data_IF_951732995608
#
_entry.id   IF_951732995608
#
_cell.length_a   1.000
_cell.length_b   1.000
_cell.length_c   1.000
_cell.angle_alpha   90.00
_cell.angle_beta   90.00
_cell.angle_gamma   90.00
#
_symmetry.space_group_name_H-M   'P 1'
#
loop_
_entity.id
_entity.type
_entity.pdbx_description
1 polymer ?
#
# COMPACT_ATOMS: atom_id res chain seq x y z
N UNK A 1 -47.22 48.68 26.60
CA UNK A 1 -48.61 48.33 27.65
C UNK A 1 -48.55 47.04 27.58
N UNK A 2 -49.04 46.04 28.80
CA UNK A 2 -49.22 45.13 28.96
C UNK A 2 -49.98 43.73 29.25
N UNK A 3 -49.49 42.72 29.22
CA UNK A 3 -50.40 41.33 29.86
C UNK A 3 -48.85 40.21 29.41
N UNK A 4 -48.23 39.81 30.47
CA UNK A 4 -48.39 38.89 31.95
C UNK A 4 -49.21 37.46 31.20
N UNK A 5 -48.86 36.19 31.89
CA UNK A 5 -48.24 35.76 32.44
C UNK A 5 -48.00 34.31 32.63
N UNK A 6 -46.89 33.74 33.02
CA UNK A 6 -46.83 32.21 32.78
C UNK A 6 -45.60 31.95 33.07
N UNK A 7 -44.59 31.92 33.89
CA UNK A 7 -43.54 31.12 34.58
C UNK A 7 -44.31 29.86 35.48
N UNK A 8 -43.86 28.76 36.56
CA UNK A 8 -41.79 29.00 36.71
C UNK A 8 -41.50 27.33 36.03
N UNK A 9 -40.20 26.54 36.39
CA UNK A 9 -39.53 27.15 37.29
C UNK A 9 -38.02 26.08 36.17
N UNK A 10 -37.27 26.83 36.16
CA UNK A 10 -35.79 26.96 36.76
C UNK A 10 -34.60 26.01 37.18
N UNK A 11 -33.89 26.03 36.35
CA UNK A 11 -32.31 26.84 36.96
C UNK A 11 -31.76 25.70 37.73
N UNK A 12 -30.07 26.18 38.01
CA UNK A 12 -29.36 27.13 37.62
C UNK A 12 -27.90 26.30 37.59
N UNK A 13 -27.20 26.96 37.27
CA UNK A 13 -25.48 26.78 37.26
C UNK A 13 -25.28 27.54 38.54
N UNK A 14 -23.91 27.42 39.01
CA UNK A 14 -22.95 28.31 39.52
C UNK A 14 -21.32 27.66 39.98
N UNK A 15 -20.50 27.88 39.21
CA UNK A 15 -19.72 28.96 39.33
C UNK A 15 -18.28 28.56 40.75
N UNK A 16 -17.45 28.74 40.58
CA UNK A 16 -16.09 28.80 40.97
C UNK A 16 -15.37 29.45 42.16
N UNK A 17 -14.89 29.13 43.38
CA UNK A 17 -13.88 29.89 43.91
C UNK A 17 -12.39 29.03 44.72
N UNK A 18 -11.68 29.56 44.93
CA UNK A 18 -10.40 29.25 45.42
C UNK A 18 -10.43 29.18 46.98
N UNK A 19 -9.43 28.54 47.69
CA UNK A 19 -8.83 28.58 48.91
C UNK A 19 -7.33 28.07 49.16
N UNK A 20 -6.49 28.92 49.66
CA UNK A 20 -5.19 28.31 49.85
C UNK A 20 -4.85 28.07 50.98
N UNK A 21 -4.24 27.29 51.77
CA UNK A 21 -3.26 27.31 53.25
C UNK A 21 -2.33 26.35 52.73
N UNK A 22 -0.85 26.45 53.34
CA UNK A 22 0.48 25.68 53.23
C UNK A 22 0.33 25.03 54.77
N UNK A 23 1.18 24.09 54.59
CA UNK A 23 2.39 23.80 55.97
C UNK A 23 3.36 22.36 55.47
N UNK A 24 4.29 22.46 55.57
CA UNK A 24 5.37 21.50 55.50
C UNK A 24 5.64 20.76 56.46
N UNK A 25 5.74 18.74 55.99
CA UNK A 25 6.50 18.17 57.09
C UNK A 25 6.40 16.48 56.70
N UNK A 26 7.72 16.23 56.58
CA UNK A 26 8.16 15.28 55.71
C UNK A 26 7.93 14.31 57.50
N UNK A 27 7.67 13.08 57.21
CA UNK A 27 8.32 11.62 58.53
C UNK A 27 8.97 10.35 57.35
N UNK A 28 10.21 10.02 57.54
CA UNK A 28 10.59 9.01 57.26
C UNK A 28 9.98 7.86 57.80
N UNK A 29 10.94 6.08 58.06
CA UNK A 29 10.20 5.03 57.99
C UNK A 29 9.26 4.03 57.21
N UNK A 30 8.97 3.27 56.72
CA UNK A 30 10.23 1.83 56.90
C UNK A 30 9.75 0.98 56.08
N UNK A 31 10.41 -0.03 55.81
CA UNK A 31 10.23 -0.96 54.57
C UNK A 31 9.10 -1.82 54.77
N UNK A 32 8.71 -2.55 53.69
CA UNK A 32 8.60 -3.73 53.91
C UNK A 32 8.84 -4.95 52.29
N UNK A 33 10.03 -5.60 52.57
CA UNK A 33 10.49 -6.34 51.18
C UNK A 33 9.46 -7.67 51.62
N UNK A 34 8.91 -7.61 50.25
CA UNK A 34 7.76 -9.18 50.44
C UNK A 34 7.16 -9.41 49.43
N UNK A 35 7.51 -10.08 48.02
CA UNK A 35 6.98 -10.86 47.28
C UNK A 35 7.64 -10.94 45.81
N UNK A 36 8.86 -11.69 45.50
CA UNK A 36 9.52 -11.70 44.26
C UNK A 36 8.92 -13.06 43.81
N UNK A 37 8.37 -13.04 42.42
CA UNK A 37 7.98 -13.97 41.57
C UNK A 37 6.45 -13.73 40.83
N UNK A 38 6.72 -12.88 39.95
CA UNK A 38 5.15 -12.82 39.08
C UNK A 38 5.34 -12.26 37.05
N UNK A 39 6.63 -11.87 36.69
CA UNK A 39 6.30 -11.46 35.37
C UNK A 39 6.31 -12.84 34.67
N UNK A 40 6.54 -14.47 35.15
CA UNK A 40 7.08 -15.49 33.74
C UNK A 40 5.13 -16.10 33.90
N UNK A 41 4.87 -15.61 35.11
CA UNK A 41 2.71 -16.64 35.19
C UNK A 41 2.00 -16.01 34.78
N UNK A 42 2.47 -14.45 34.26
CA UNK A 42 1.40 -13.79 33.53
C UNK A 42 1.57 -13.83 31.93
N UNK A 43 2.78 -13.82 31.93
CA UNK A 43 2.90 -13.78 30.60
C UNK A 43 2.86 -15.49 29.52
N UNK A 44 2.93 -16.52 30.34
CA UNK A 44 2.39 -17.42 29.90
C UNK A 44 0.87 -17.44 30.05
N UNK A 45 -0.09 -16.82 31.28
CA UNK A 45 -1.30 -16.95 31.03
C UNK A 45 -2.03 -15.99 29.82
N UNK A 46 -1.03 -14.65 29.60
CA UNK A 46 -1.47 -13.92 28.01
C UNK A 46 -0.85 -14.81 27.17
N UNK A 47 -0.04 -15.40 26.88
CA UNK A 47 0.22 -16.31 25.59
C UNK A 47 -1.06 -17.68 25.29
N UNK A 48 -1.13 -18.46 26.46
CA UNK A 48 -2.40 -18.95 26.34
C UNK A 48 -3.69 -18.89 25.99
N UNK A 49 -4.14 -17.60 26.63
CA UNK A 49 -5.14 -16.58 26.11
C UNK A 49 -5.40 -16.19 25.01
N UNK A 50 -4.37 -15.89 24.39
CA UNK A 50 -3.94 -16.08 22.49
C UNK A 50 -4.15 -16.90 21.98
N UNK A 51 -3.38 -17.91 22.88
CA UNK A 51 -4.03 -19.28 21.96
C UNK A 51 -5.62 -19.99 21.67
N UNK A 52 -6.22 -19.82 22.78
CA UNK A 52 -7.49 -19.78 22.98
C UNK A 52 -8.41 -19.13 21.90
N UNK A 53 -8.13 -17.86 22.07
CA UNK A 53 -8.59 -17.04 21.29
C UNK A 53 -8.55 -17.27 19.88
N UNK A 54 -7.58 -17.66 19.37
CA UNK A 54 -6.88 -17.88 18.09
C UNK A 54 -7.95 -19.30 17.65
N UNK A 55 -8.02 -20.17 18.67
CA UNK A 55 -8.65 -21.27 18.05
C UNK A 55 -9.78 -21.33 18.12
N UNK A 56 -10.94 -20.54 18.96
CA UNK A 56 -12.46 -20.08 18.54
C UNK A 56 -12.48 -19.30 17.88
N UNK A 57 -11.81 -18.64 17.27
CA UNK A 57 -11.90 -17.93 16.12
C UNK A 57 -11.76 -19.00 14.64
N UNK A 58 -10.62 -19.61 14.65
CA UNK A 58 -10.22 -20.84 13.30
C UNK A 58 -11.86 -21.38 13.01
N UNK A 59 -12.09 -21.69 14.66
CA UNK A 59 -13.28 -22.74 14.82
C UNK A 59 -14.40 -22.20 14.17
N UNK A 60 -14.65 -20.45 14.55
CA UNK A 60 -15.71 -19.90 13.92
C UNK A 60 -15.51 -19.51 12.67
N UNK A 61 -14.84 -19.94 11.78
CA UNK A 61 -14.30 -19.40 10.47
C UNK A 61 -14.62 -20.66 9.86
N UNK A 62 -14.25 -21.99 10.66
CA UNK A 62 -14.67 -23.04 9.58
C UNK A 62 -16.04 -23.52 9.58
N UNK A 63 -16.58 -22.96 10.46
CA UNK A 63 -18.57 -22.89 10.70
C UNK A 63 -18.90 -22.25 9.46
N UNK A 64 -18.61 -20.65 9.29
CA UNK A 64 -19.02 -19.88 8.50
C UNK A 64 -18.76 -20.32 7.08
N UNK A 65 -17.65 -20.79 6.88
CA UNK A 65 -17.06 -21.29 5.32
C UNK A 65 -17.67 -22.88 5.46
N UNK A 66 -18.39 -23.56 6.25
CA UNK A 66 -18.15 -24.30 6.23
C UNK A 66 -17.39 -25.85 5.77
N UNK A 67 -16.49 -25.52 6.42
CA UNK A 67 -14.82 -26.27 5.69
C UNK A 67 -14.64 -26.74 7.22
N UNK A 68 -14.72 -28.10 7.40
CA UNK A 68 -14.30 -29.07 8.14
C UNK A 68 -12.57 -28.59 8.45
N UNK A 69 -12.41 -29.07 7.22
CA UNK A 69 -10.22 -28.89 7.31
C UNK A 69 -9.98 -27.71 7.83
N UNK A 70 -10.37 -26.29 8.05
CA UNK A 70 -9.72 -25.48 8.19
C UNK A 70 -9.68 -25.70 10.24
N UNK A 71 -10.59 -26.72 10.61
CA UNK A 71 -10.52 -26.70 12.25
C UNK A 71 -9.51 -27.51 12.56
N UNK A 72 -8.28 -28.46 11.60
CA UNK A 72 -7.24 -28.95 12.10
C UNK A 72 -6.18 -27.47 12.23
N UNK A 73 -6.14 -26.59 12.06
CA UNK A 73 -4.92 -25.80 12.05
C UNK A 73 -5.48 -25.12 13.46
N UNK A 74 -6.73 -25.12 14.35
CA UNK A 74 -7.07 -24.86 15.74
C UNK A 74 -5.82 -25.80 16.61
N UNK A 75 -5.35 -26.69 16.25
CA UNK A 75 -4.98 -27.64 17.00
C UNK A 75 -3.46 -27.54 17.31
N UNK A 76 -2.75 -26.29 16.24
CA UNK A 76 -1.36 -25.75 16.33
C UNK A 76 -0.95 -25.29 17.20
N UNK A 77 0.14 -25.17 17.38
CA UNK A 77 1.27 -24.41 18.18
C UNK A 77 0.70 -22.71 18.46
N UNK A 78 0.57 -22.53 17.18
CA UNK A 78 0.68 -21.14 17.03
C UNK A 78 -0.64 -20.99 15.66
N UNK A 79 -2.15 -21.53 16.57
CA UNK A 79 -3.25 -21.04 15.77
C UNK A 79 -3.56 -19.98 14.30
N UNK A 80 -3.02 -18.58 15.27
CA UNK A 80 -3.35 -17.40 14.56
C UNK A 80 -2.40 -17.21 12.77
N UNK A 81 -0.86 -17.98 13.10
CA UNK A 81 0.30 -17.91 12.12
C UNK A 81 -0.66 -19.35 11.24
N UNK A 82 -0.43 -20.40 11.97
CA UNK A 82 -1.02 -21.56 10.85
C UNK A 82 -1.83 -20.90 9.96
N UNK A 83 -2.93 -20.41 10.42
CA UNK A 83 -4.25 -19.75 9.71
C UNK A 83 -3.48 -19.26 8.31
N UNK A 84 -2.92 -17.79 8.83
CA UNK A 84 -2.23 -16.75 7.99
C UNK A 84 -1.36 -17.07 6.81
N UNK A 85 -0.48 -18.21 7.33
CA UNK A 85 0.21 -18.91 6.41
C UNK A 85 -0.38 -20.26 5.30
N UNK A 86 -1.92 -20.66 5.86
CA UNK A 86 -2.37 -21.59 5.17
C UNK A 86 -2.82 -21.06 3.76
N UNK A 87 -2.67 -21.70 2.54
CA UNK A 87 -2.93 -21.59 1.13
C UNK A 87 -4.24 -22.00 1.06
N UNK A 88 -4.89 -23.50 1.67
CA UNK A 88 -6.50 -24.02 1.49
C UNK A 88 -6.81 -22.79 2.77
N UNK A 89 -6.93 -22.11 3.70
CA UNK A 89 -7.56 -21.05 4.54
C UNK A 89 -7.90 -20.15 3.44
N UNK A 90 -6.60 -19.59 2.85
CA UNK A 90 -6.64 -18.47 1.95
C UNK A 90 -7.57 -18.55 0.68
N UNK A 91 -7.21 -19.70 0.14
CA UNK A 91 -8.66 -20.01 -1.30
C UNK A 91 -10.24 -20.13 -0.61
N UNK A 92 -10.10 -20.48 0.18
CA UNK A 92 -11.53 -20.48 0.92
C UNK A 92 -12.21 -19.18 1.04
N UNK A 93 -11.21 -18.66 1.70
CA UNK A 93 -12.10 -17.40 2.13
C UNK A 93 -12.11 -16.27 0.79
N UNK A 94 -11.41 -16.40 -0.24
CA UNK A 94 -11.06 -15.83 -1.14
C UNK A 94 -12.58 -16.13 -2.34
N UNK A 95 -12.78 -17.36 -2.21
CA UNK A 95 -14.02 -17.78 -2.85
C UNK A 95 -15.18 -17.59 -2.09
N UNK A 96 -15.15 -17.02 -1.23
CA UNK A 96 -16.40 -16.37 -0.05
C UNK A 96 -16.37 -15.28 -0.31
N UNK A 97 -15.34 -14.42 -0.46
CA UNK A 97 -15.41 -12.95 -0.93
C UNK A 97 -15.60 -12.81 -2.42
N UNK A 98 -15.54 -13.59 -3.04
CA UNK A 98 -15.66 -13.59 -4.46
C UNK A 98 -17.33 -13.86 -5.02
N UNK A 99 -18.04 -14.62 -3.93
CA UNK A 99 -19.35 -14.74 -4.26
C UNK A 99 -20.22 -13.47 -4.10
N UNK A 100 -21.32 -13.81 -5.01
CA UNK A 100 -22.29 -12.08 -5.33
C UNK A 100 -22.82 -11.58 -3.94
N UNK A 101 -23.28 -12.23 -3.18
CA UNK A 101 -23.84 -12.11 -1.74
C UNK A 101 -22.94 -11.69 -0.73
N UNK A 102 -21.76 -11.41 -0.49
CA UNK A 102 -20.78 -11.26 0.14
C UNK A 102 -20.78 -9.75 0.05
N UNK A 103 -20.30 -9.51 1.37
CA UNK A 103 -20.22 -7.72 1.87
C UNK A 103 -21.50 -6.90 2.30
N UNK A 104 -22.46 -8.03 2.23
CA UNK A 104 -24.14 -7.89 2.80
C UNK A 104 -23.60 -7.47 4.13
N UNK A 105 -24.78 -6.60 5.24
CA UNK A 105 -25.01 -6.32 6.60
C UNK A 105 -24.57 -7.63 7.69
N UNK A 106 -25.35 -8.10 7.38
CA UNK A 106 -25.23 -9.83 7.39
C UNK A 106 -24.38 -10.94 7.01
N UNK A 107 -23.81 -10.96 6.36
CA UNK A 107 -22.28 -11.26 6.13
C UNK A 107 -21.82 -12.31 7.09
N UNK A 108 -21.52 -13.07 7.36
CA UNK A 108 -20.87 -13.69 8.88
C UNK A 108 -19.72 -13.90 8.45
N UNK A 109 -19.20 -13.60 7.12
CA UNK A 109 -17.70 -13.44 7.24
C UNK A 109 -16.99 -11.86 7.36
N UNK A 110 -18.05 -11.00 7.02
CA UNK A 110 -17.92 -9.70 7.12
C UNK A 110 -17.88 -9.46 9.11
N UNK A 111 -18.72 -10.13 9.68
CA UNK A 111 -18.61 -10.10 11.12
C UNK A 111 -17.63 -10.62 11.60
N UNK A 112 -17.30 -12.34 11.47
CA UNK A 112 -16.16 -12.66 11.74
C UNK A 112 -14.62 -11.91 11.29
N UNK A 113 -14.69 -11.05 10.40
CA UNK A 113 -13.15 -10.52 10.18
C UNK A 113 -13.35 -9.45 10.95
N UNK A 114 -14.48 -8.48 11.21
CA UNK A 114 -14.56 -7.17 12.04
C UNK A 114 -14.14 -7.41 13.36
N UNK A 115 -14.67 -8.83 13.99
CA UNK A 115 -14.05 -9.53 15.28
C UNK A 115 -12.88 -10.05 15.44
N UNK A 116 -12.44 -10.37 14.61
CA UNK A 116 -10.93 -11.03 14.59
C UNK A 116 -9.99 -9.77 14.51
N UNK A 117 -10.45 -8.60 13.85
CA UNK A 117 -9.33 -7.31 13.37
C UNK A 117 -9.93 -6.77 15.28
N UNK A 118 -11.03 -6.84 16.22
CA UNK A 118 -10.63 -6.20 17.34
C UNK A 118 -10.37 -7.12 18.38
N UNK A 119 -9.66 -8.25 18.09
CA UNK A 119 -8.81 -9.08 18.70
C UNK A 119 -7.90 -8.35 19.45
N UNK A 120 -7.44 -8.24 20.58
CA UNK A 120 -6.43 -8.09 21.39
C UNK A 120 -4.75 -8.62 20.70
N UNK A 121 -5.24 -9.91 20.18
CA UNK A 121 -4.01 -11.02 19.60
C UNK A 121 -3.72 -9.47 18.32
N UNK A 122 -2.06 -9.86 18.28
CA UNK A 122 -1.61 -9.08 17.52
C UNK A 122 -1.78 -9.99 16.11
N UNK A 123 -1.09 -11.37 16.01
CA UNK A 123 -1.21 -12.14 14.82
C UNK A 123 -2.83 -12.77 14.42
N UNK A 124 -3.60 -12.79 14.90
CA UNK A 124 -5.22 -12.57 14.64
C UNK A 124 -5.55 -10.96 14.17
N UNK A 125 -4.90 -10.04 14.20
CA UNK A 125 -5.33 -8.45 13.55
C UNK A 125 -4.49 -8.73 12.39
N UNK A 126 -3.15 -9.60 12.07
CA UNK A 126 -2.14 -9.61 11.05
C UNK A 126 -3.09 -11.08 10.10
N UNK A 127 -4.04 -11.97 10.56
CA UNK A 127 -4.81 -12.42 9.92
C UNK A 127 -5.72 -11.69 9.10
N UNK A 128 -6.62 -10.46 9.85
CA UNK A 128 -7.39 -9.91 8.81
C UNK A 128 -6.92 -9.17 8.17
N UNK A 129 -6.11 -8.15 8.66
CA UNK A 129 -5.27 -7.72 7.43
C UNK A 129 -4.47 -8.22 6.44
N UNK A 130 -4.13 -9.48 6.19
CA UNK A 130 -4.09 -10.41 5.22
C UNK A 130 -5.09 -10.38 4.24
N UNK A 131 -6.18 -10.44 4.57
CA UNK A 131 -7.71 -10.65 3.44
C UNK A 131 -7.96 -8.71 3.03
N UNK A 132 -7.57 -7.84 3.85
CA UNK A 132 -8.11 -6.64 3.43
C UNK A 132 -8.03 -5.94 1.89
N UNK A 133 -6.78 -6.79 0.78
CA UNK A 133 -7.06 -6.34 -0.83
C UNK A 133 -7.80 -7.10 -1.15
N UNK A 134 -8.75 -8.37 -0.69
CA UNK A 134 -9.68 -9.07 -1.22
C UNK A 134 -10.81 -8.27 -0.90
N UNK A 135 -11.09 -7.87 0.88
CA UNK A 135 -12.10 -6.70 0.77
C UNK A 135 -12.23 -5.87 0.01
N UNK A 136 -11.00 -4.72 -0.16
CA UNK A 136 -10.86 -3.55 -0.72
C UNK A 136 -11.11 -3.93 -2.19
N UNK A 137 -10.63 -4.77 -3.09
CA UNK A 137 -11.09 -5.64 -4.28
C UNK A 137 -12.38 -5.41 -4.63
N UNK A 138 -13.03 -6.37 -3.76
CA UNK A 138 -14.52 -7.00 -4.29
C UNK A 138 -15.50 -5.49 -3.86
N UNK A 139 -14.96 -4.67 -3.11
CA UNK A 139 -15.89 -4.02 -2.25
C UNK A 139 -15.79 -2.62 -3.52
N UNK A 140 -14.73 -1.84 -4.08
CA UNK A 140 -14.70 -1.34 -4.89
C UNK A 140 -15.33 -1.27 -6.35
N UNK A 141 -14.93 -2.88 -6.41
CA UNK A 141 -15.89 -3.08 -8.02
C UNK A 141 -17.06 -3.39 -7.52
N UNK A 142 -17.97 -4.11 -6.72
CA UNK A 142 -19.27 -3.87 -6.50
C UNK A 142 -19.91 -2.03 -6.61
N UNK A 143 -19.03 -1.30 -5.74
CA UNK A 143 -19.31 0.10 -5.49
C UNK A 143 -19.99 0.67 -6.74
N UNK A 144 -18.88 0.70 -8.05
CA UNK A 144 -19.53 0.46 -9.60
C UNK A 144 -19.79 0.01 -10.05
N UNK A 145 -19.79 -1.12 -9.81
CA UNK A 145 -20.55 -1.86 -10.96
C UNK A 145 -22.17 -1.87 -10.59
N UNK A 146 -22.48 -1.41 -8.96
CA UNK A 146 -23.87 -1.27 -8.78
C UNK A 146 -24.37 -0.13 -9.34
N UNK A 147 -23.73 0.97 -9.27
CA UNK A 147 -23.67 2.38 -9.93
C UNK A 147 -24.33 2.42 -11.73
N UNK A 148 -23.69 0.90 -12.14
CA UNK A 148 -23.96 1.09 -13.49
C UNK A 148 -25.18 0.43 -13.61
N UNK A 149 -25.26 -0.86 -13.25
CA UNK A 149 -26.29 -1.49 -13.32
C UNK A 149 -28.01 -0.75 -12.57
N UNK A 150 -28.29 -0.43 -13.55
CA UNK A 150 -29.53 0.59 -13.22
C UNK A 150 -31.01 -0.13 -13.32
N UNK A 151 -30.84 -1.86 -13.50
CA UNK A 151 -31.63 -2.69 -13.81
C UNK A 151 -31.64 -3.84 -12.99
N UNK A 152 -30.71 -3.44 -11.58
CA UNK A 152 -31.22 -4.22 -10.52
C UNK A 152 -32.33 -3.84 -9.59
N UNK A 153 -33.20 -4.54 -9.30
CA UNK A 153 -34.66 -3.81 -8.53
C UNK A 153 -34.09 -4.08 -7.04
N UNK A 154 -33.06 -4.69 -6.81
CA UNK A 154 -32.47 -4.10 -5.03
C UNK A 154 -30.90 -4.54 -5.47
N UNK A 155 -29.97 -3.33 -5.24
CA UNK A 155 -28.34 -3.71 -5.60
C UNK A 155 -28.34 -3.86 -4.22
N UNK A 156 -26.90 -5.11 -4.11
CA UNK A 156 -26.76 -5.98 -2.61
C UNK A 156 -26.20 -4.84 -2.00
N UNK A 157 -26.78 -5.09 -0.38
CA UNK A 157 -26.13 -4.09 0.41
C UNK A 157 -24.44 -4.35 0.43
N UNK A 158 -23.84 -3.23 0.69
CA UNK A 158 -22.50 -3.74 1.13
C UNK A 158 -22.07 -3.20 2.14
N UNK A 159 -23.08 -3.07 3.49
CA UNK A 159 -22.84 -2.60 4.70
C UNK A 159 -21.63 -3.40 5.38
N UNK A 160 -21.50 -4.54 5.30
CA UNK A 160 -20.42 -5.55 6.46
C UNK A 160 -19.24 -5.11 5.50
N UNK A 161 -19.02 -4.95 4.17
CA UNK A 161 -17.80 -4.54 4.03
C UNK A 161 -17.41 -2.87 4.26
N UNK A 162 -18.34 -2.10 4.40
CA UNK A 162 -18.08 -0.82 4.73
C UNK A 162 -17.86 -0.97 6.36
N UNK A 163 -18.65 -1.86 7.00
CA UNK A 163 -18.49 -1.72 9.13
C UNK A 163 -17.06 -2.42 8.69
N UNK A 164 -16.21 -2.94 7.84
CA UNK A 164 -14.78 -3.67 8.13
C UNK A 164 -13.85 -2.71 8.17
N UNK A 165 -14.30 -2.06 6.96
CA UNK A 165 -13.91 -0.59 6.44
C UNK A 165 -13.64 0.47 7.35
N UNK A 166 -14.55 0.90 7.88
CA UNK A 166 -15.05 1.54 9.39
C UNK A 166 -14.63 1.24 10.09
N UNK A 167 -14.07 0.04 10.46
CA UNK A 167 -13.64 -0.44 11.67
C UNK A 167 -12.12 -0.11 11.70
N UNK A 168 -11.53 -0.55 10.83
CA UNK A 168 -10.04 -0.38 10.75
C UNK A 168 -9.68 1.21 10.22
N UNK A 169 -10.41 1.91 10.03
CA UNK A 169 -10.14 3.19 9.66
C UNK A 169 -10.72 3.94 10.99
N UNK A 170 -11.71 3.91 11.97
CA UNK A 170 -11.51 4.37 13.38
C UNK A 170 -10.11 3.97 14.35
N UNK A 171 -10.06 2.59 14.13
CA UNK A 171 -8.80 2.18 15.09
C UNK A 171 -7.70 3.54 14.75
N UNK A 172 -7.27 3.76 13.50
CA UNK A 172 -6.33 4.71 12.67
C UNK A 172 -6.31 5.70 13.10
N UNK A 173 -7.92 6.20 13.68
CA UNK A 173 -8.36 7.27 13.65
C UNK A 173 -7.79 7.65 15.17
N UNK A 174 -8.68 6.71 16.06
CA UNK A 174 -7.77 6.58 17.51
C UNK A 174 -6.62 6.52 17.66
N UNK A 175 -5.34 5.88 17.01
CA UNK A 175 -4.44 6.02 16.85
C UNK A 175 -3.69 7.11 17.07
N UNK A 176 -4.32 7.70 15.51
CA UNK A 176 -3.70 9.64 15.66
C UNK A 176 -4.07 10.54 16.98
N UNK A 177 -5.07 10.48 17.25
CA UNK A 177 -5.88 11.15 18.42
C UNK A 177 -6.16 12.28 18.19
N UNK A 178 -6.86 12.72 17.05
CA UNK A 178 -6.15 13.99 15.95
C UNK A 178 -5.02 14.54 15.30
N UNK A 179 -3.99 14.08 15.61
CA UNK A 179 -2.74 14.46 14.95
C UNK A 179 -2.52 14.14 13.92
N UNK A 180 -1.99 14.47 12.99
CA UNK A 180 -1.33 14.57 11.70
C UNK A 180 -0.28 13.67 11.56
N UNK A 181 0.14 12.45 10.64
CA UNK A 181 1.62 12.14 10.83
C UNK A 181 2.85 12.60 10.12
N UNK A 182 3.62 13.10 10.48
CA UNK A 182 4.47 13.87 10.60
C UNK A 182 5.80 13.10 10.23
N UNK A 183 7.06 13.78 9.27
CA UNK A 183 7.67 13.02 8.53
C UNK A 183 9.42 14.21 8.67
N UNK A 184 9.99 13.69 9.73
CA UNK A 184 11.60 14.59 9.73
C UNK A 184 12.14 14.43 8.51
N UNK A 185 12.42 15.37 7.60
CA UNK A 185 12.98 15.95 6.26
C UNK A 185 14.33 15.71 6.93
N UNK A 186 15.57 14.45 6.45
CA UNK A 186 16.65 14.47 6.56
C UNK A 186 17.60 15.82 5.66
N UNK A 187 18.75 16.40 6.31
CA UNK A 187 19.35 17.78 6.29
C UNK A 187 20.77 17.38 6.28
N UNK A 188 21.26 17.40 4.64
CA UNK A 188 22.75 16.75 4.64
C UNK A 188 23.77 18.47 5.47
N UNK A 189 23.51 19.21 5.74
CA UNK A 189 23.60 20.29 6.50
C UNK A 189 24.03 20.07 8.24
N UNK A 190 23.13 18.94 8.44
CA UNK A 190 22.83 18.65 9.92
C UNK A 190 23.51 17.46 10.15
N UNK A 191 24.04 17.19 11.25
CA UNK A 191 24.79 16.06 12.07
C UNK A 191 23.86 14.99 11.53
N UNK A 192 23.88 13.71 11.28
CA UNK A 192 23.02 12.27 11.36
C UNK A 192 24.17 11.21 11.90
N UNK A 193 23.17 10.23 11.83
CA UNK A 193 24.01 9.04 12.38
C UNK A 193 24.85 8.29 10.91
N UNK A 194 24.94 9.07 9.44
CA UNK A 194 25.49 8.55 8.75
C UNK A 194 26.41 9.37 8.01
N UNK A 195 26.31 10.44 8.13
CA UNK A 195 26.81 12.14 7.83
C UNK A 195 27.25 12.75 9.02
N UNK A 196 28.34 13.60 8.97
CA UNK A 196 28.96 15.05 10.16
C UNK A 196 29.11 15.97 8.86
N UNK A 197 28.22 16.84 8.48
CA UNK A 197 28.66 18.16 7.93
C UNK A 197 30.18 18.73 7.84
N UNK A 198 30.53 18.88 6.74
CA UNK A 198 32.23 19.56 7.03
C UNK A 198 32.03 21.20 7.51
N UNK A 199 32.94 21.28 7.87
CA UNK A 199 33.23 22.98 8.74
C UNK A 199 32.99 23.64 7.06
N UNK A 200 32.16 24.75 6.88
CA UNK A 200 32.95 25.66 5.57
C UNK A 200 33.84 26.33 5.76
N UNK A 201 35.09 26.60 5.08
CA UNK A 201 36.13 27.07 4.87
C UNK A 201 35.64 28.52 6.03
N UNK A 202 36.11 29.47 6.51
CA UNK A 202 35.78 30.87 7.30
C UNK A 202 35.22 31.40 5.97
N UNK A 203 34.42 31.75 5.85
CA UNK A 203 34.07 32.76 5.05
C UNK A 203 33.75 33.78 5.65
N UNK A 204 34.54 34.72 5.26
CA UNK A 204 34.65 36.39 5.85
C UNK A 204 33.24 37.19 5.92
N UNK A 205 32.76 36.40 6.83
CA UNK A 205 31.12 37.33 7.42
C UNK A 205 32.24 37.93 8.21
N UNK A 206 31.28 39.29 8.77
CA UNK A 206 31.72 39.85 9.87
C UNK A 206 31.24 39.73 11.19
N UNK A 207 31.62 39.81 12.35
CA UNK A 207 31.37 39.24 13.17
C UNK A 207 29.91 39.42 14.50
N UNK A 208 28.77 39.35 13.48
CA UNK A 208 27.67 39.68 14.31
C UNK A 208 26.49 38.83 14.09
N UNK A 209 26.87 37.43 13.39
CA UNK A 209 26.10 36.19 13.49
C UNK A 209 26.52 34.94 14.48
N UNK A 210 26.54 35.29 15.34
CA UNK A 210 27.15 34.32 16.39
C UNK A 210 25.76 34.17 17.38
N UNK A 211 24.82 34.24 16.88
CA UNK A 211 23.32 33.68 17.70
C UNK A 211 22.17 33.60 16.66
N UNK A 212 22.97 32.81 15.98
CA UNK A 212 21.61 31.78 15.04
C UNK A 212 21.27 30.92 15.55
N UNK A 213 19.97 30.64 15.87
CA UNK A 213 19.87 29.24 16.76
C UNK A 213 20.20 27.96 15.89
N UNK A 214 20.13 26.96 16.18
CA UNK A 214 20.27 25.24 15.92
C UNK A 214 19.90 25.24 14.25
N UNK A 215 20.03 25.20 13.63
CA UNK A 215 19.00 24.70 12.75
C UNK A 215 18.14 23.41 12.60
N UNK A 216 17.02 23.73 12.51
CA UNK A 216 15.52 22.79 13.04
C UNK A 216 15.76 22.10 12.10
N UNK A 217 15.21 20.31 12.22
CA UNK A 217 15.19 19.61 10.87
C UNK A 217 13.95 20.32 10.29
N UNK A 218 13.56 19.89 9.12
CA UNK A 218 12.48 20.31 8.31
C UNK A 218 11.34 19.06 8.72
N UNK A 219 9.98 19.70 9.39
CA UNK A 219 9.14 19.14 9.00
C UNK A 219 8.04 19.07 7.83
N UNK A 220 8.08 17.94 7.28
CA UNK A 220 6.86 17.58 6.58
C UNK A 220 5.57 16.99 7.10
N UNK A 221 4.54 17.50 6.69
CA UNK A 221 3.28 16.20 6.57
C UNK A 221 3.28 15.43 6.04
N UNK A 222 3.39 13.95 6.29
CA UNK A 222 2.64 13.15 5.40
C UNK A 222 1.05 12.64 5.51
N UNK A 223 0.70 12.96 6.43
CA UNK A 223 -0.98 12.68 6.30
C UNK A 223 -1.10 13.47 7.10
N UNK A 224 -2.85 14.33 6.66
CA UNK A 224 -3.33 15.21 7.40
C UNK A 224 -4.28 14.48 8.95
N UNK A 225 -4.33 15.14 9.66
CA UNK A 225 -5.58 14.63 11.08
C UNK A 225 -6.37 13.91 10.27
N UNK A 226 -6.67 12.80 10.74
CA UNK A 226 -8.24 11.72 10.54
C UNK A 226 -9.64 12.52 11.24
N UNK A 227 -10.59 12.53 10.75
CA UNK A 227 -11.85 12.81 11.04
C UNK A 227 -12.98 11.47 11.33
N UNK A 228 -12.86 11.39 12.09
CA UNK A 228 -14.01 10.38 12.68
C UNK A 228 -15.17 10.16 11.58
N UNK A 229 -15.77 9.22 10.97
CA UNK A 229 -16.58 9.00 10.29
C UNK A 229 -17.60 7.92 10.63
N UNK A 230 -18.93 7.82 10.57
CA UNK A 230 -19.64 6.61 11.41
C UNK A 230 -20.73 5.90 9.95
N UNK A 231 -20.39 6.80 8.76
CA UNK A 231 -20.83 5.76 7.39
C UNK A 231 -19.61 6.15 6.59
N UNK A 232 -19.83 5.24 4.94
CA UNK A 232 -18.72 4.94 4.14
C UNK A 232 -19.18 5.90 3.04
N UNK A 233 -19.22 7.09 3.09
CA UNK A 233 -20.01 8.70 2.10
C UNK A 233 -19.03 8.20 0.40
N UNK A 234 -19.99 8.20 -0.56
CA UNK A 234 -18.87 8.38 -1.44
C UNK A 234 -17.71 9.13 -1.91
N UNK A 235 -17.88 10.57 -1.43
CA UNK A 235 -16.50 11.43 -1.03
C UNK A 235 -15.73 11.00 -0.34
N UNK A 236 -15.78 10.37 0.87
CA UNK A 236 -14.90 9.72 1.59
C UNK A 236 -14.07 8.34 1.61
N UNK A 237 -15.13 7.92 0.94
CA UNK A 237 -15.02 6.11 0.40
C UNK A 237 -13.03 5.92 0.00
N UNK A 238 -12.64 6.84 -1.07
CA UNK A 238 -11.46 6.30 -1.10
C UNK A 238 -10.27 6.76 0.20
N UNK A 239 -10.83 7.87 0.72
CA UNK A 239 -9.97 7.81 1.62
C UNK A 239 -9.94 6.87 3.04
N UNK A 240 -11.53 6.12 3.47
CA UNK A 240 -11.40 5.19 3.94
C UNK A 240 -10.41 4.07 3.56
N UNK A 241 -11.05 4.03 2.68
CA UNK A 241 -10.06 2.43 1.85
C UNK A 241 -8.58 2.56 2.02
N UNK A 242 -8.19 4.16 1.54
CA UNK A 242 -6.78 4.19 1.70
C UNK A 242 -6.00 4.00 2.70
N UNK A 243 -6.92 4.62 4.37
CA UNK A 243 -6.03 4.48 5.40
C UNK A 243 -6.41 2.83 5.79
N UNK A 244 -7.39 2.32 5.50
CA UNK A 244 -7.28 0.63 5.90
C UNK A 244 -5.97 -0.10 5.06
N UNK A 245 -5.45 0.24 3.38
CA UNK A 245 -4.65 -0.25 2.76
C UNK A 245 -3.40 0.41 3.62
N UNK A 246 -3.28 1.64 4.34
CA UNK A 246 -2.04 1.87 4.52
C UNK A 246 -1.60 1.10 5.66
N UNK A 247 -3.16 0.19 6.99
CA UNK A 247 -2.95 -0.46 7.79
C UNK A 247 -2.28 -1.54 6.96
N UNK A 248 -3.04 -1.86 6.06
CA UNK A 248 -2.07 -3.50 5.45
C UNK A 248 -0.28 -2.98 5.12
N UNK A 249 -0.22 -2.15 4.98
CA UNK A 249 1.35 -1.16 4.06
C UNK A 249 2.26 -1.35 5.13
N UNK A 250 1.73 -0.90 6.32
CA UNK A 250 2.33 -1.32 8.04
C UNK A 250 2.93 -2.29 8.34
N UNK A 251 1.44 -3.28 7.84
CA UNK A 251 2.06 -4.50 8.24
C UNK A 251 2.97 -6.05 6.88
N UNK A 252 3.01 -5.46 6.02
CA UNK A 252 3.17 -5.63 4.53
C UNK A 252 4.29 -6.76 4.55
N UNK A 253 5.54 -6.82 5.70
CA UNK A 253 6.80 -7.65 6.12
C UNK A 253 6.17 -8.95 6.20
N UNK A 254 4.95 -8.90 6.75
CA UNK A 254 4.28 -10.33 7.35
C UNK A 254 2.91 -10.69 6.45
N UNK A 255 2.90 -10.14 5.76
CA UNK A 255 1.63 -10.47 4.67
C UNK A 255 2.15 -11.79 3.53
N UNK A 256 1.09 -12.87 3.33
CA UNK A 256 1.61 -13.83 2.52
C UNK A 256 1.69 -13.13 1.25
N UNK A 257 2.26 -13.88 0.42
CA UNK A 257 2.43 -13.72 -1.26
C UNK A 257 0.72 -13.66 -1.26
N UNK A 258 -0.10 -14.42 -1.63
CA UNK A 258 -0.91 -14.00 -2.33
C UNK A 258 -1.80 -13.28 -2.31
N UNK A 259 -2.11 -12.63 -0.61
CA UNK A 259 -2.44 -11.47 -0.52
C UNK A 259 -1.75 -10.30 -0.79
N UNK A 260 -0.18 -10.22 -1.36
CA UNK A 260 -0.37 -9.25 -2.02
C UNK A 260 -0.06 -9.20 -3.95
N UNK A 261 -0.40 -10.56 -4.41
CA UNK A 261 -0.80 -10.90 -5.19
C UNK A 261 -2.38 -10.67 -6.24
N UNK A 262 -3.30 -10.65 -4.82
CA UNK A 262 -4.23 -10.32 -5.08
C UNK A 262 -4.40 -8.78 -5.10
N UNK A 263 -3.87 -8.36 -4.27
CA UNK A 263 -3.85 -6.52 -4.20
C UNK A 263 -3.13 -5.83 -5.74
N UNK A 264 -2.06 -6.39 -6.37
CA UNK A 264 -1.73 -6.16 -7.63
C UNK A 264 -2.30 -6.31 -8.65
N UNK A 265 -3.38 -7.59 -8.47
CA UNK A 265 -4.53 -8.24 -9.97
C UNK A 265 -5.71 -7.03 -9.24
N UNK A 266 -6.58 -6.75 -8.08
CA UNK A 266 -7.21 -5.50 -8.27
C UNK A 266 -7.03 -3.96 -8.65
N UNK A 267 -5.77 -3.77 -8.36
CA UNK A 267 -5.43 -2.68 -8.44
C UNK A 267 -4.73 -2.91 -10.42
N UNK A 268 -4.77 -3.52 -10.85
CA UNK A 268 -4.65 -3.70 -12.26
C UNK A 268 -5.71 -3.53 -12.87
N UNK A 269 -6.44 -4.52 -12.19
CA UNK A 269 -8.65 -4.24 -12.53
C UNK A 269 -9.13 -2.95 -12.44
N UNK A 270 -8.41 -2.10 -11.30
CA UNK A 270 -9.43 -0.82 -10.94
C UNK A 270 -8.86 0.21 -12.28
N UNK A 271 -7.39 -0.20 -12.42
CA UNK A 271 -6.57 0.79 -13.49
C UNK A 271 -7.72 0.88 -14.83
N UNK A 272 -8.51 -0.32 -15.17
CA UNK A 272 -9.20 -0.59 -16.25
C UNK A 272 -8.47 -1.30 -17.37
N UNK A 273 -9.19 -0.97 -18.68
CA UNK A 273 -9.12 -2.15 -19.84
C UNK A 273 -7.61 -1.67 -20.33
N UNK A 274 -6.78 -2.73 -20.59
CA UNK A 274 -5.60 -2.95 -21.43
C UNK A 274 -5.32 -2.08 -22.50
N UNK A 275 -4.98 -1.17 -21.97
CA UNK A 275 -4.04 0.05 -22.72
C UNK A 275 -2.55 -0.24 -23.44
N UNK A 276 -2.21 -0.16 -24.87
CA UNK A 276 -1.04 -0.37 -25.33
C UNK A 276 -0.41 0.82 -24.58
N UNK A 277 -0.62 1.97 -24.56
CA UNK A 277 0.54 2.44 -23.44
C UNK A 277 0.76 2.50 -21.93
N UNK A 278 0.68 1.27 -21.37
CA UNK A 278 1.42 0.43 -20.22
C UNK A 278 2.30 0.04 -20.88
N UNK A 279 2.66 -0.11 -21.59
CA UNK A 279 4.13 -0.78 -22.37
C UNK A 279 4.84 0.57 -23.08
N UNK A 280 4.45 1.38 -22.67
CA UNK A 280 5.16 2.81 -23.44
C UNK A 280 6.74 2.83 -23.04
N UNK A 281 6.76 2.33 -22.12
CA UNK A 281 8.31 2.76 -20.93
C UNK A 281 8.92 1.12 -21.50
N UNK A 282 8.70 0.50 -21.92
CA UNK A 282 8.87 -0.89 -22.31
C UNK A 282 9.83 -0.67 -23.57
N UNK A 283 9.35 -0.34 -24.63
CA UNK A 283 9.99 0.19 -25.90
C UNK A 283 10.97 0.87 -26.08
N UNK A 284 11.00 1.86 -24.87
CA UNK A 284 12.64 2.92 -25.04
C UNK A 284 13.87 2.00 -24.78
N UNK A 285 13.52 0.59 -24.57
CA UNK A 285 15.49 -0.32 -24.71
C UNK A 285 15.15 -0.52 -25.53
N UNK A 286 14.60 -1.22 -26.68
CA UNK A 286 14.99 -1.10 -28.12
C UNK A 286 15.38 -0.52 -28.58
N UNK A 287 14.79 0.73 -28.52
CA UNK A 287 15.60 2.63 -29.42
C UNK A 287 16.62 2.66 -29.15
N UNK A 288 17.18 2.56 -27.13
CA UNK A 288 17.98 3.13 -26.70
C UNK A 288 19.20 1.75 -27.11
N UNK A 289 18.92 0.67 -27.24
CA UNK A 289 20.15 -0.46 -28.05
C UNK A 289 20.84 -0.10 -29.35
N UNK A 290 19.50 0.66 -29.89
CA UNK A 290 20.41 0.79 -31.44
C UNK A 290 20.96 2.07 -31.63
N UNK A 291 21.17 3.06 -30.43
CA UNK A 291 21.76 4.22 -30.05
C UNK A 291 23.37 4.26 -29.89
N UNK A 292 23.39 2.97 -29.29
CA UNK A 292 24.81 2.78 -28.62
C UNK A 292 25.89 1.68 -29.49
N UNK A 293 24.97 1.55 -30.58
CA UNK A 293 26.25 1.23 -31.81
C UNK A 293 26.82 2.04 -32.47
N UNK A 294 27.08 3.10 -32.35
CA UNK A 294 27.27 4.23 -32.84
C UNK A 294 28.91 4.78 -31.86
N UNK A 295 29.72 4.87 -32.27
CA UNK A 295 30.82 5.45 -31.40
C UNK A 295 30.29 6.70 -31.71
N UNK A 296 31.49 7.72 -31.08
CA UNK A 296 31.12 8.82 -31.25
C UNK A 296 31.42 9.78 -32.36
N UNK A 297 30.78 10.92 -32.66
CA UNK A 297 30.83 12.23 -33.17
C UNK A 297 31.12 13.16 -31.75
N UNK A 298 31.60 14.01 -31.64
CA UNK A 298 31.49 15.31 -30.54
C UNK A 298 30.47 16.15 -30.96
N UNK A 299 29.59 16.93 -29.93
CA UNK A 299 28.96 17.88 -29.77
C UNK A 299 28.17 18.00 -28.32
N UNK A 300 28.39 18.71 -27.57
CA UNK A 300 27.61 19.32 -26.41
C UNK A 300 26.33 20.31 -27.28
N UNK A 301 25.24 19.49 -26.11
CA UNK A 301 24.18 20.64 -26.07
C UNK A 301 23.19 19.81 -25.36
N UNK A 302 22.78 20.98 -24.13
CA UNK A 302 21.75 20.96 -23.16
C UNK A 302 20.32 21.04 -23.78
N UNK A 303 18.80 21.06 -23.14
CA UNK A 303 18.10 20.69 -24.04
C UNK A 303 17.15 21.67 -24.74
N UNK A 304 16.85 21.66 -25.51
CA UNK A 304 16.25 22.71 -26.54
C UNK A 304 14.48 22.29 -26.73
N UNK A 305 13.70 22.73 -26.30
CA UNK A 305 12.28 22.96 -26.32
C UNK A 305 12.41 22.89 -28.19
N UNK A 306 11.72 21.14 -28.73
CA UNK A 306 11.09 21.64 -29.87
C UNK A 306 10.12 22.16 -30.37
N UNK A 307 10.03 23.81 -30.77
CA UNK A 307 9.01 24.41 -31.21
C UNK A 307 9.40 24.02 -33.14
N UNK A 308 8.34 23.12 -33.42
CA UNK A 308 8.18 22.87 -35.01
C UNK A 308 7.63 24.18 -35.98
N UNK A 309 9.11 24.08 -36.86
CA UNK A 309 8.65 25.00 -37.87
C UNK A 309 8.66 24.14 -39.38
N UNK A 310 7.50 24.21 -39.81
CA UNK A 310 7.49 23.43 -41.21
C UNK A 310 8.10 23.70 -42.45
N UNK A 311 8.76 22.32 -42.75
CA UNK A 311 9.52 22.99 -43.90
C UNK A 311 9.20 21.76 -45.06
N UNK A 312 8.66 21.96 -46.22
CA UNK A 312 7.96 21.61 -47.00
C UNK A 312 8.38 20.19 -47.81
N UNK A 313 7.99 19.07 -48.13
CA UNK A 313 8.27 18.01 -49.09
C UNK A 313 8.03 16.69 -48.61
N UNK A 314 6.68 16.05 -48.51
CA UNK A 314 6.40 14.45 -48.98
C UNK A 314 4.83 14.06 -48.81
N UNK A 315 4.15 14.84 -49.74
CA UNK A 315 2.62 14.61 -49.81
C UNK A 315 2.21 12.78 -50.12
N UNK A 316 2.71 12.05 -48.57
CA UNK A 316 2.83 10.93 -48.93
C UNK A 316 2.24 10.33 -47.49
N UNK A 317 3.15 11.00 -46.81
CA UNK A 317 3.15 9.84 -45.18
C UNK A 317 1.99 10.38 -44.35
N UNK A 318 1.66 11.82 -44.30
CA UNK A 318 0.66 12.16 -43.63
C UNK A 318 -0.79 11.53 -43.72
N UNK A 319 -0.80 11.34 -44.95
CA UNK A 319 -2.54 10.75 -45.10
C UNK A 319 -2.44 9.46 -44.59
N UNK A 320 -1.29 8.82 -44.14
CA UNK A 320 -1.28 7.42 -43.84
C UNK A 320 -1.26 7.54 -41.99
N UNK A 321 -0.80 8.47 -41.47
CA UNK A 321 -0.86 8.48 -39.97
C UNK A 321 -2.53 9.28 -39.64
N UNK A 322 -2.95 10.07 -40.33
CA UNK A 322 -4.21 10.41 -40.27
C UNK A 322 -5.29 9.68 -40.44
N UNK A 323 -5.06 7.89 -41.04
CA UNK A 323 -5.79 7.62 -41.15
C UNK A 323 -5.87 6.41 -40.04
N UNK A 324 -4.99 6.77 -39.11
CA UNK A 324 -4.34 6.04 -37.76
C UNK A 324 -5.11 6.50 -37.06
N UNK A 325 -5.64 7.98 -36.80
CA UNK A 325 -6.10 8.67 -36.31
C UNK A 325 -8.05 8.72 -36.31
N UNK A 326 -8.39 8.37 -37.53
CA UNK A 326 -9.98 7.96 -37.73
C UNK A 326 -10.83 7.27 -36.86
N UNK A 327 -11.87 8.19 -36.27
CA UNK A 327 -12.79 7.48 -35.18
C UNK A 327 -13.55 7.45 -36.03
N UNK A 328 -13.73 5.44 -36.43
CA UNK A 328 -14.62 4.80 -37.00
C UNK A 328 -15.51 4.88 -36.44
N UNK A 329 -16.75 5.94 -36.60
CA UNK A 329 -18.29 5.78 -36.00
C UNK A 329 -18.69 4.82 -36.96
N UNK A 330 -18.72 3.16 -36.83
CA UNK A 330 -19.30 2.17 -36.91
C UNK A 330 -20.73 1.84 -36.10
N UNK A 331 -21.87 2.08 -36.40
CA UNK A 331 -22.88 1.54 -35.65
C UNK A 331 -22.57 0.00 -35.18
N UNK A 332 -21.88 -0.56 -34.34
CA UNK A 332 -22.21 -1.52 -33.24
C UNK A 332 -20.77 -1.70 -32.26
N UNK A 333 -20.84 -1.99 -31.06
CA UNK A 333 -19.82 -2.43 -29.89
C UNK A 333 -19.08 -3.48 -30.11
N UNK A 334 -18.48 -3.53 -30.87
CA UNK A 334 -17.24 -4.73 -31.29
C UNK A 334 -16.91 -5.04 -29.83
N UNK A 335 -17.30 -5.84 -29.11
CA UNK A 335 -17.21 -6.27 -27.96
C UNK A 335 -15.79 -7.22 -28.46
N UNK A 336 -14.73 -7.38 -27.52
CA UNK A 336 -13.69 -7.80 -28.02
C UNK A 336 -13.57 -8.91 -27.03
N UNK A 337 -14.29 -10.08 -27.86
CA UNK A 337 -13.91 -11.56 -27.20
C UNK A 337 -12.78 -12.28 -28.40
N UNK A 338 -11.48 -11.98 -27.26
CA UNK A 338 -10.56 -12.94 -27.40
C UNK A 338 -11.01 -14.39 -26.82
N UNK A 339 -11.41 -15.25 -27.72
CA UNK A 339 -11.16 -16.53 -27.47
C UNK A 339 -10.30 -17.25 -26.75
N UNK A 340 -10.15 -16.31 -25.43
CA UNK A 340 -9.09 -17.81 -24.76
C UNK A 340 -9.02 -19.33 -24.45
N UNK A 341 -9.26 -20.23 -25.33
CA UNK A 341 -9.61 -21.04 -25.11
C UNK A 341 -8.09 -21.90 -24.12
N UNK A 342 -8.52 -21.36 -22.86
CA UNK A 342 -7.29 -21.14 -21.61
C UNK A 342 -7.81 -21.30 -20.23
N UNK A 343 -8.92 -21.33 -19.80
CA UNK A 343 -9.38 -21.72 -18.60
C UNK A 343 -8.87 -20.52 -17.48
N UNK A 344 -8.34 -19.67 -17.78
CA UNK A 344 -8.25 -18.47 -16.73
C UNK A 344 -9.58 -17.73 -16.93
N UNK A 345 -10.60 -17.20 -16.03
CA UNK A 345 -11.17 -16.29 -15.83
C UNK A 345 -10.49 -14.93 -16.11
N UNK A 346 -10.06 -14.46 -17.19
CA UNK A 346 -10.06 -12.94 -17.46
C UNK A 346 -11.15 -12.31 -16.78
N UNK A 347 -10.88 -11.37 -15.60
CA UNK A 347 -11.44 -10.79 -14.77
C UNK A 347 -11.51 -9.32 -15.63
N UNK A 348 -12.97 -9.62 -16.19
CA UNK A 348 -13.24 -7.82 -16.52
C UNK A 348 -13.27 -7.04 -15.45
N UNK A 349 -12.19 -5.65 -15.77
CA UNK A 349 -11.89 -5.25 -14.46
C UNK A 349 -12.86 -4.27 -14.56
N UNK A 350 -13.98 -3.61 -13.09
CA UNK A 350 -14.31 -2.73 -12.93
C UNK A 350 -13.44 -1.68 -12.99
N UNK A 351 -12.96 -0.12 -14.10
CA UNK A 351 -12.75 0.64 -13.98
C UNK A 351 -13.40 1.72 -12.96
N UNK A 352 -12.42 1.77 -11.32
CA UNK A 352 -12.63 2.66 -10.41
C UNK A 352 -11.84 3.77 -10.26
N UNK A 353 -12.66 4.71 -9.76
CA UNK A 353 -12.10 6.40 -9.99
C UNK A 353 -10.91 5.87 -9.22
N UNK A 354 -9.69 6.21 -9.06
CA UNK A 354 -8.17 6.55 -8.38
C UNK A 354 -7.71 7.32 -7.90
N UNK A 355 -8.19 8.59 -6.91
CA UNK A 355 -7.85 9.72 -6.35
C UNK A 355 -6.48 9.16 -6.12
N UNK A 356 -5.91 10.59 -5.99
CA UNK A 356 -4.27 10.65 -5.49
C UNK A 356 -4.14 9.98 -4.05
N UNK A 357 -5.50 10.15 -3.22
CA UNK A 357 -5.52 9.91 -1.58
C UNK A 357 -5.21 7.95 -1.54
N UNK A 358 -6.40 7.50 -2.87
CA UNK A 358 -6.10 6.05 -2.65
C UNK A 358 -4.94 5.32 -3.29
N UNK A 359 -4.11 5.87 -4.55
CA UNK A 359 -2.97 5.39 -5.51
C UNK A 359 -1.58 5.72 -4.22
N UNK A 360 -1.79 6.73 -3.13
CA UNK A 360 -0.73 7.16 -2.21
C UNK A 360 -0.12 5.55 -1.49
N UNK A 361 -1.19 4.83 -0.89
CA UNK A 361 -0.95 3.59 -0.44
C UNK A 361 -0.51 2.64 -1.32
N UNK A 362 -1.51 2.86 -2.53
CA UNK A 362 -1.30 1.52 -3.49
C UNK A 362 0.18 1.40 -4.20
N UNK A 363 0.74 2.77 -4.47
CA UNK A 363 1.49 2.71 -4.76
C UNK A 363 2.73 2.22 -4.01
N UNK A 364 2.89 2.62 -2.60
CA UNK A 364 3.91 2.13 -1.64
C UNK A 364 3.86 0.67 -1.25
N UNK A 365 2.30 0.12 -1.44
CA UNK A 365 2.33 -1.40 -1.50
C UNK A 365 3.07 -2.12 -2.81
N UNK A 366 2.98 -1.38 -4.00
CA UNK A 366 3.64 -2.08 -5.37
C UNK A 366 4.48 -2.21 -5.53
N UNK A 367 5.01 -0.88 -4.84
CA UNK A 367 6.83 -0.21 -4.47
C UNK A 367 7.04 -1.39 -3.54
N UNK A 368 6.58 -1.96 -2.71
CA UNK A 368 7.07 -3.13 -1.79
C UNK A 368 7.26 -4.25 -2.65
N UNK A 369 5.74 -4.69 -3.18
CA UNK A 369 5.55 -6.16 -4.19
C UNK A 369 7.20 -6.32 -5.20
N UNK A 370 7.49 -4.97 -5.64
CA UNK A 370 8.19 -4.57 -7.09
C UNK A 370 9.87 -4.86 -6.26
N UNK A 371 9.87 -4.63 -4.88
CA UNK A 371 11.38 -4.26 -5.02
C UNK A 371 11.87 -4.67 -3.61
N UNK A 372 11.26 -5.11 -2.93
CA UNK A 372 11.78 -6.40 -1.42
C UNK A 372 12.16 -7.25 -2.04
N UNK A 373 13.17 -7.53 -1.39
CA UNK A 373 14.36 -8.66 -1.65
C UNK A 373 13.35 -10.11 -1.06
N UNK A 374 12.72 -10.22 -0.17
CA UNK A 374 12.33 -11.05 0.06
C UNK A 374 11.02 -11.92 -0.62
N UNK A 375 10.26 -10.83 -1.40
CA UNK A 375 9.28 -11.28 -2.65
C UNK A 375 9.68 -12.78 -3.36
N UNK A 376 8.62 -13.26 -3.56
CA UNK A 376 8.92 -13.62 -4.65
C UNK A 376 8.71 -13.75 -5.98
N UNK A 377 9.13 -14.02 -7.38
CA UNK A 377 9.05 -14.12 -8.91
C UNK A 377 7.58 -13.46 -9.08
N UNK A 378 6.63 -14.10 -8.44
CA UNK A 378 5.40 -13.77 -8.82
C UNK A 378 4.68 -12.51 -8.29
N UNK A 379 4.88 -12.47 -7.42
CA UNK A 379 4.55 -11.45 -6.75
C UNK A 379 4.91 -10.01 -7.44
N UNK A 380 6.14 -9.82 -7.62
CA UNK A 380 6.92 -8.89 -8.81
C UNK A 380 6.42 -8.72 -10.16
N UNK A 381 5.72 -9.65 -10.63
CA UNK A 381 5.71 -9.89 -11.71
C UNK A 381 4.17 -9.25 -12.01
N UNK A 382 3.32 -9.84 -11.00
CA UNK A 382 2.16 -9.24 -10.90
C UNK A 382 2.22 -7.53 -10.16
N UNK A 383 2.72 -6.65 -9.48
CA UNK A 383 3.02 -6.02 -9.11
C UNK A 383 3.46 -5.00 -10.43
N UNK A 384 4.57 -5.33 -11.16
CA UNK A 384 5.16 -5.08 -12.40
C UNK A 384 4.35 -4.97 -13.15
N UNK A 385 3.07 -5.78 -13.71
CA UNK A 385 2.20 -5.78 -14.63
C UNK A 385 1.16 -4.26 -14.07
N UNK A 386 0.78 -4.45 -12.29
CA UNK A 386 -0.44 -3.32 -12.07
C UNK A 386 0.54 -1.82 -11.79
N UNK A 387 1.31 -1.75 -11.80
CA UNK A 387 2.28 -0.60 -11.95
C UNK A 387 2.10 0.36 -13.50
N UNK A 388 2.42 -0.62 -14.93
CA UNK A 388 2.13 0.12 -15.56
C UNK A 388 0.68 0.02 -16.32
N UNK A 389 -0.48 -0.72 -15.58
CA UNK A 389 -1.85 0.02 -15.83
C UNK A 389 -1.86 1.12 -15.05
N UNK A 390 -1.30 1.15 -13.41
CA UNK A 390 -1.42 2.53 -12.61
C UNK A 390 -0.76 3.77 -13.79
N UNK A 391 0.48 3.29 -14.44
CA UNK A 391 0.85 4.67 -15.37
C UNK A 391 -0.04 5.11 -16.32
N UNK A 392 -0.82 3.93 -17.17
CA UNK A 392 -1.50 4.03 -17.90
C UNK A 392 -2.44 4.87 -18.17
N UNK A 393 -3.42 4.09 -16.45
CA UNK A 393 -4.22 5.15 -15.93
C UNK A 393 -4.05 6.68 -16.02
N UNK A 394 -2.73 6.46 -14.86
CA UNK A 394 -2.55 8.05 -14.86
C UNK A 394 -1.95 9.21 -15.78
N UNK A 395 -2.02 8.58 -16.53
CA UNK A 395 -1.29 9.62 -18.09
C UNK A 395 -2.95 9.65 -18.54
N UNK A 396 -3.95 8.59 -18.33
CA UNK A 396 -5.55 8.95 -19.05
C UNK A 396 -6.11 10.15 -18.29
N UNK A 397 -6.00 9.92 -16.99
CA UNK A 397 -6.55 11.06 -15.66
C UNK A 397 -5.74 12.29 -15.63
N UNK A 398 -4.45 12.29 -16.33
CA UNK A 398 -3.65 13.42 -16.08
C UNK A 398 -3.28 14.00 -14.45
N UNK A 399 -3.03 12.87 -13.98
CA UNK A 399 -2.71 12.91 -12.73
C UNK A 399 -0.69 12.79 -12.55
N UNK A 400 -0.36 14.18 -12.08
CA UNK A 400 1.14 14.19 -12.23
C UNK A 400 1.86 13.26 -11.35
N UNK A 401 1.83 13.85 -9.94
CA UNK A 401 2.02 12.66 -8.54
C UNK A 401 2.00 11.63 -9.04
N UNK A 402 0.79 10.85 -9.55
CA UNK A 402 0.76 8.95 -10.12
C UNK A 402 1.68 9.01 -11.13
N UNK A 403 1.84 9.82 -12.44
CA UNK A 403 2.74 9.48 -13.37
C UNK A 403 3.88 9.54 -12.71
N UNK A 404 4.63 10.42 -12.57
CA UNK A 404 5.92 11.00 -11.56
C UNK A 404 5.89 9.21 -11.19
N UNK A 405 5.22 8.94 -9.72
CA UNK A 405 5.37 7.63 -9.18
C UNK A 405 5.65 6.43 -10.06
N UNK A 406 4.44 6.32 -10.69
CA UNK A 406 4.54 5.29 -11.41
C UNK A 406 5.72 4.70 -12.61
N UNK A 407 5.81 5.72 -13.27
CA UNK A 407 7.04 5.53 -14.20
C UNK A 407 8.36 5.50 -13.38
N UNK A 408 8.84 6.48 -12.06
CA UNK A 408 9.49 5.89 -11.34
C UNK A 408 10.18 4.38 -10.73
N UNK A 409 8.83 4.36 -10.36
CA UNK A 409 8.63 2.35 -10.09
C UNK A 409 9.33 1.35 -11.14
N UNK A 410 8.64 1.74 -12.35
CA UNK A 410 8.48 1.05 -13.67
C UNK A 410 10.28 1.36 -14.10
N UNK A 411 11.14 2.21 -14.02
CA UNK A 411 11.99 2.67 -14.13
C UNK A 411 13.30 1.69 -13.58
N UNK A 412 12.65 1.64 -11.70
CA UNK A 412 13.77 0.72 -10.80
C UNK A 412 13.39 -0.75 -11.14
N UNK A 413 12.36 -1.01 -11.29
CA UNK A 413 11.80 -2.39 -11.46
C UNK A 413 12.75 -2.63 -13.20
N UNK A 414 13.13 -1.74 -13.97
CA UNK A 414 14.20 -1.96 -14.95
C UNK A 414 15.17 -2.77 -15.12
N UNK A 415 15.88 -1.28 -13.84
CA UNK A 415 16.82 -1.68 -13.41
C UNK A 415 17.45 -2.85 -12.49
N UNK A 416 16.35 -3.00 -11.78
CA UNK A 416 16.44 -4.54 -10.64
C UNK A 416 16.57 -5.38 -11.65
N UNK A 417 15.95 -5.78 -12.39
CA UNK A 417 15.82 -6.94 -13.75
C UNK A 417 16.96 -6.67 -14.47
N UNK A 418 17.82 -5.50 -15.07
CA UNK A 418 18.84 -5.85 -15.64
C UNK A 418 20.36 -6.21 -15.13
N UNK A 419 20.03 -5.32 -13.40
CA UNK A 419 21.11 -6.26 -12.83
C UNK A 419 21.22 -7.47 -12.15
N UNK A 420 19.92 -7.96 -12.13
CA UNK A 420 19.87 -10.14 -11.91
C UNK A 420 19.76 -10.30 -13.09
N UNK A 421 19.73 -10.23 -14.63
CA UNK A 421 20.52 -10.78 -15.50
C UNK A 421 21.59 -10.99 -15.48
N UNK A 422 22.49 -12.12 -15.78
CA UNK A 422 24.05 -12.14 -15.94
C UNK A 422 24.08 -12.03 -17.16
N UNK A 423 25.33 -10.71 -17.59
CA UNK A 423 25.70 -10.30 -18.70
C UNK A 423 26.28 -11.51 -19.61
N UNK A 424 25.42 -12.27 -20.42
CA UNK A 424 26.04 -13.38 -21.32
C UNK A 424 27.17 -12.40 -22.13
N UNK A 425 28.28 -12.22 -21.74
CA UNK A 425 29.57 -11.79 -22.31
C UNK A 425 30.05 -12.44 -23.90
N UNK A 426 29.51 -11.78 -24.92
CA UNK A 426 29.53 -12.52 -26.29
C UNK A 426 31.32 -12.60 -26.32
N UNK A 427 31.49 -14.25 -26.52
CA UNK A 427 32.64 -14.46 -26.29
C UNK A 427 33.60 -14.13 -28.14
N UNK A 428 33.53 -13.03 -28.03
CA UNK A 428 34.90 -12.36 -29.01
C UNK A 428 36.35 -12.68 -28.73
N UNK A 429 36.87 -13.88 -29.09
CA UNK A 429 38.07 -13.91 -29.51
C UNK A 429 39.25 -14.95 -29.22
N UNK A 430 39.41 -15.75 -30.22
CA UNK A 430 40.92 -16.14 -30.60
C UNK A 430 41.05 -17.48 -29.86
N UNK A 431 41.15 -18.62 -30.46
CA UNK A 431 41.66 -19.59 -30.03
C UNK A 431 42.35 -20.63 -28.80
N UNK A 432 42.52 -22.31 -29.23
CA UNK A 432 42.58 -22.91 -28.38
C UNK A 432 43.95 -22.57 -27.73
N UNK A 433 44.69 -22.68 -26.17
CA UNK A 433 45.60 -23.41 -26.03
C UNK A 433 46.38 -23.31 -24.67
N UNK A 434 46.27 -23.35 -23.78
CA UNK A 434 46.38 -24.05 -22.28
C UNK A 434 46.09 -24.62 -21.04
N UNK A 435 46.56 -25.71 -20.57
CA UNK A 435 46.04 -25.78 -18.98
C UNK A 435 46.88 -25.26 -17.80
N UNK A 436 46.19 -24.56 -17.36
CA UNK A 436 47.33 -24.50 -16.01
C UNK A 436 46.00 -24.38 -14.80
N UNK A 437 46.99 -25.50 -13.56
CA UNK A 437 46.36 -25.78 -12.64
C UNK A 437 44.92 -24.90 -11.42
N UNK A 438 44.34 -25.33 -10.56
CA UNK A 438 43.57 -24.75 -9.68
C UNK A 438 43.83 -24.58 -8.39
N UNK A 439 44.74 -23.29 -7.94
CA UNK A 439 44.78 -22.65 -6.35
C UNK A 439 43.48 -22.59 -5.91
N UNK A 440 44.63 -23.32 -4.44
CA UNK A 440 43.93 -23.31 -3.45
C UNK A 440 43.07 -21.92 -2.63
N UNK A 441 42.09 -22.03 -2.25
CA UNK A 441 41.62 -20.83 -1.26
C UNK A 441 42.39 -20.66 -0.11
N UNK A 442 42.88 -19.88 0.16
CA UNK A 442 43.49 -19.30 1.97
C UNK A 442 42.29 -18.84 2.58
N UNK A 443 42.37 -19.47 3.42
CA UNK A 443 41.59 -18.97 4.63
C UNK A 443 42.15 -18.35 5.49
N UNK A 444 41.56 -16.93 5.84
CA UNK A 444 41.98 -16.20 7.12
C UNK A 444 41.31 -16.46 7.94
N UNK A 445 41.02 -17.01 9.33
CA UNK A 445 41.10 -17.40 10.76
C UNK A 445 41.59 -15.78 11.18
N UNK A 446 40.52 -14.48 11.61
CA UNK A 446 40.94 -13.47 12.55
C UNK A 446 40.49 -14.27 13.87
N UNK A 447 41.75 -14.66 15.17
CA UNK A 447 40.71 -14.88 16.06
C UNK A 447 41.13 -13.72 17.21
N UNK A 448 40.60 -13.51 17.74
CA UNK A 448 40.58 -12.85 19.20
C UNK A 448 41.09 -11.65 19.20
#
# INVERSE_FOLDING_TARGET
MPTAAGSPSSSTTVTTTSTAVDVTENPVSNRNEGGGGAPAASATQSWWESISRARSRILSLASVLSSPDLASLADSDRPARSLLDSPLAYAALSAAFSAPSSGSGDDPLCHWLYDTFQSSDSDLRLVALSFLPLLAGHYLSRVVSSSSSSSAANPPSLAGFEAVLLALYAAEVKARAGKPVLVSVPDLSLPSLYHTPRPSAPSRQPPSAATAPPPRPSVGILSPPLEPQIAVKSTKRACIVAVALDSYYKNISFMPSRSKIDLCEFVAAWAGQDCPCRFELDDDDLNRSSLCSSSPSSSSSSPQVRIFFEDNGGIGGAAEEMRKLAIQEGPNGNHCDGEDEGGGASRRGSRVPLPWELLQPVLRILGHCLLAPLNPQEVRDSASMAVRCVYARASHDLLPQAILASRSLIQLDKSARKAAKPEIVPSNSSKPNTPSKPKKPEVLLVSK
#
